data_IF_144108513315
#
_entry.id   IF_144108513315
#
_cell.length_a   1.000
_cell.length_b   1.000
_cell.length_c   1.000
_cell.angle_alpha   90.00
_cell.angle_beta   90.00
_cell.angle_gamma   90.00
#
_symmetry.space_group_name_H-M   'P 1'
#
loop_
_entity.id
_entity.type
_entity.pdbx_description
1 polymer ?
#
# COMPACT_ATOMS: atom_id res chain seq x y z
N UNK A 1 -9.58 -8.56 18.08
CA UNK A 1 -8.01 -7.87 18.07
C UNK A 1 -8.30 -6.30 17.30
N UNK A 2 -7.86 -4.97 18.04
CA UNK A 2 -8.35 -3.86 17.35
C UNK A 2 -7.12 -3.75 16.35
N UNK A 3 -7.24 -3.35 14.86
CA UNK A 3 -6.84 -2.64 13.76
C UNK A 3 -7.09 -1.02 13.99
N UNK A 4 -5.62 -0.28 13.80
CA UNK A 4 -6.11 1.34 13.56
C UNK A 4 -5.14 1.76 12.21
N UNK A 5 -6.10 1.96 11.24
CA UNK A 5 -5.04 2.24 10.15
C UNK A 5 -5.24 3.47 9.18
N UNK A 6 -4.20 4.10 9.25
CA UNK A 6 -3.90 5.39 9.55
C UNK A 6 -3.53 5.53 7.96
N UNK A 7 -4.31 6.56 6.99
CA UNK A 7 -3.56 7.01 5.76
C UNK A 7 -4.01 6.01 4.74
N UNK A 8 -5.17 5.35 5.37
CA UNK A 8 -5.87 3.81 5.28
C UNK A 8 -6.19 4.25 3.45
N UNK A 9 -6.32 4.83 2.41
CA UNK A 9 -6.66 4.60 1.32
C UNK A 9 -7.67 4.10 1.01
N UNK A 10 -8.11 2.90 -0.08
CA UNK A 10 -8.94 1.83 0.32
C UNK A 10 -9.10 0.20 1.23
N UNK A 11 -7.88 0.78 2.37
CA UNK A 11 -8.02 -0.85 2.65
C UNK A 11 -7.37 -1.40 2.53
N UNK A 12 -6.79 -1.48 1.63
CA UNK A 12 -5.46 -2.27 1.32
C UNK A 12 -4.53 -3.19 2.68
N UNK A 13 -4.07 -2.38 3.77
CA UNK A 13 -3.38 -3.20 4.50
C UNK A 13 -4.46 -4.23 5.64
N UNK A 14 -5.65 -3.65 5.78
CA UNK A 14 -6.97 -4.53 6.59
C UNK A 14 -7.17 -5.78 5.72
N UNK A 15 -6.88 -5.58 4.14
CA UNK A 15 -7.73 -6.88 3.50
C UNK A 15 -6.14 -7.69 3.44
N UNK A 16 -4.66 -7.24 3.57
CA UNK A 16 -3.43 -7.87 3.72
C UNK A 16 -3.74 -8.89 4.57
N UNK A 17 -4.41 -8.13 6.01
CA UNK A 17 -4.15 -8.68 7.25
C UNK A 17 -5.26 -9.74 7.37
N UNK A 18 -6.42 -9.37 6.55
CA UNK A 18 -7.52 -10.51 6.56
C UNK A 18 -7.21 -11.73 5.89
N UNK A 19 -6.47 -11.79 4.66
CA UNK A 19 -5.97 -12.44 3.91
C UNK A 19 -4.54 -13.39 4.45
N UNK A 20 -4.03 -13.07 5.66
CA UNK A 20 -3.21 -13.79 6.43
C UNK A 20 -3.86 -14.41 7.53
N UNK A 21 -5.23 -14.41 7.58
CA UNK A 21 -6.06 -15.03 8.75
C UNK A 21 -6.48 -13.98 9.73
N UNK A 22 -5.63 -12.51 9.96
CA UNK A 22 -6.27 -12.18 11.12
C UNK A 22 -7.51 -11.52 11.20
N UNK A 23 -8.50 -11.50 12.15
CA UNK A 23 -9.75 -11.22 12.36
C UNK A 23 -9.65 -10.16 13.49
N UNK A 24 -10.69 -9.30 13.61
CA UNK A 24 -10.41 -7.82 13.90
C UNK A 24 -12.03 -7.79 14.74
N UNK A 25 -12.34 -7.30 15.67
CA UNK A 25 -13.60 -7.02 16.78
C UNK A 25 -13.57 -5.88 16.62
N UNK A 26 -12.59 -5.03 16.02
CA UNK A 26 -12.73 -3.43 16.02
C UNK A 26 -11.08 -2.63 14.96
N UNK A 27 -11.87 -1.86 13.50
CA UNK A 27 -10.61 -1.37 12.77
C UNK A 27 -11.62 0.00 12.90
N UNK A 28 -10.30 0.98 13.56
CA UNK A 28 -10.34 2.51 13.11
C UNK A 28 -9.96 3.04 11.99
N UNK A 29 -9.73 3.62 11.05
CA UNK A 29 -9.38 4.07 9.98
C UNK A 29 -9.18 5.23 9.53
N UNK A 30 -8.05 6.30 9.52
CA UNK A 30 -8.18 7.61 9.29
C UNK A 30 -7.61 7.92 7.84
N UNK A 31 -8.61 8.89 6.89
CA UNK A 31 -8.22 8.95 5.59
C UNK A 31 -8.78 10.49 5.33
N UNK A 32 -8.55 11.47 4.57
CA UNK A 32 -9.09 12.38 3.96
C UNK A 32 -9.62 12.52 2.76
N UNK A 33 -9.28 11.86 1.86
CA UNK A 33 -9.56 11.60 0.32
C UNK A 33 -11.66 10.66 0.52
N UNK A 34 -12.29 11.34 -0.05
CA UNK A 34 -13.65 11.25 0.34
C UNK A 34 -14.22 10.14 -0.52
N UNK A 35 -13.46 9.59 -2.11
CA UNK A 35 -13.99 8.70 -2.82
C UNK A 35 -12.78 7.22 -1.66
N UNK A 36 -11.58 7.28 -0.95
CA UNK A 36 -11.31 6.24 -0.59
C UNK A 36 -11.96 5.99 1.04
N UNK A 37 -12.66 7.37 1.19
CA UNK A 37 -13.27 6.57 2.28
C UNK A 37 -14.89 6.33 2.11
N UNK A 38 -15.30 6.70 1.28
CA UNK A 38 -16.74 5.95 0.52
C UNK A 38 -16.04 4.56 0.57
N UNK A 39 -15.31 3.72 -0.65
CA UNK A 39 -15.10 2.81 -0.87
C UNK A 39 -14.82 2.11 0.52
N UNK A 40 -13.62 2.53 1.82
CA UNK A 40 -13.53 1.94 2.92
C UNK A 40 -14.90 1.35 3.33
N UNK A 41 -16.08 2.05 3.81
CA UNK A 41 -16.90 1.93 4.63
C UNK A 41 -17.77 0.82 3.53
N UNK A 42 -17.71 0.73 2.35
CA UNK A 42 -18.43 0.33 1.45
C UNK A 42 -17.70 -1.65 1.69
N UNK A 43 -16.87 -1.65 1.24
CA UNK A 43 -16.01 -2.65 2.09
C UNK A 43 -16.11 -3.26 3.75
N UNK A 44 -15.68 -2.12 4.30
CA UNK A 44 -15.44 -2.68 5.79
C UNK A 44 -16.23 -1.74 6.69
N UNK A 45 -17.73 -2.25 6.45
CA UNK A 45 -19.28 -1.55 7.06
C UNK A 45 -19.24 -1.67 8.48
N UNK A 46 -18.37 -2.14 9.27
CA UNK A 46 -17.91 -1.97 10.78
C UNK A 46 -16.97 -1.80 11.08
N UNK A 47 -16.10 -0.64 10.19
CA UNK A 47 -15.09 0.04 10.16
C UNK A 47 -15.49 1.26 10.93
N UNK A 48 -14.83 1.77 12.00
CA UNK A 48 -14.79 3.81 12.14
C UNK A 48 -13.89 4.21 11.68
N UNK A 49 -14.45 5.74 11.17
CA UNK A 49 -13.80 6.84 10.56
C UNK A 49 -13.03 7.42 11.63
N UNK A 50 -12.06 7.97 11.92
CA UNK A 50 -11.37 8.67 13.03
C UNK A 50 -11.41 10.26 12.85
N UNK A 51 -11.78 10.50 11.04
CA UNK A 51 -11.04 11.49 10.94
C UNK A 51 -9.72 11.75 10.26
N UNK A 52 -9.12 13.06 10.22
CA UNK A 52 -7.69 13.30 9.61
C UNK A 52 -6.61 12.42 10.81
N UNK A 53 -5.63 12.05 10.60
CA UNK A 53 -4.33 11.65 10.72
C UNK A 53 -3.97 13.09 12.05
N UNK A 54 -4.30 14.35 11.41
CA UNK A 54 -3.69 15.26 12.35
C UNK A 54 -4.56 15.59 14.15
N UNK A 55 -5.44 14.97 14.17
CA UNK A 55 -6.57 14.72 15.26
C UNK A 55 -5.99 13.54 16.25
N UNK A 56 -4.94 12.54 15.91
CA UNK A 56 -4.90 11.36 16.47
C UNK A 56 -4.19 11.05 17.77
N UNK A 57 -3.84 12.34 18.33
CA UNK A 57 -3.56 12.88 19.87
C UNK A 57 -4.79 12.99 20.72
N UNK A 58 -5.91 13.47 20.29
CA UNK A 58 -6.88 13.70 20.94
C UNK A 58 -8.25 12.29 20.24
N UNK A 59 -7.83 11.63 19.85
CA UNK A 59 -8.79 10.50 19.29
C UNK A 59 -9.28 10.02 20.55
N UNK A 60 -10.82 9.57 21.07
CA UNK A 60 -10.61 8.22 22.19
C UNK A 60 -11.13 7.10 21.30
N UNK A 61 -10.03 6.28 21.29
CA UNK A 61 -10.32 4.79 20.63
C UNK A 61 -9.81 4.21 21.54
N UNK A 62 -10.44 2.48 21.34
CA UNK A 62 -9.31 1.80 21.95
C UNK A 62 -8.34 1.45 21.39
N UNK A 63 -7.10 0.72 22.50
CA UNK A 63 -5.77 0.51 22.28
C UNK A 63 -5.44 -0.20 21.02
N UNK A 64 -5.51 0.04 20.11
CA UNK A 64 -4.83 -0.75 18.81
C UNK A 64 -3.90 -1.77 19.07
N UNK A 65 -4.02 -3.15 18.60
CA UNK A 65 -3.20 -4.55 18.82
C UNK A 65 -2.15 -3.88 17.42
N UNK A 66 -2.81 -3.59 16.65
CA UNK A 66 -1.91 -3.47 15.08
C UNK A 66 -2.48 -1.88 14.29
N UNK A 67 -1.05 -1.69 14.27
CA UNK A 67 -1.37 -0.11 13.52
C UNK A 67 -0.18 -0.07 12.16
N UNK A 68 -0.95 0.50 11.19
CA UNK A 68 -0.55 0.56 9.75
C UNK A 68 -0.89 1.49 9.06
N UNK A 69 0.00 1.82 8.60
CA UNK A 69 0.18 3.50 7.50
C UNK A 69 0.91 3.49 6.65
N UNK A 70 0.32 3.67 5.43
CA UNK A 70 1.63 4.65 4.45
C UNK A 70 1.28 5.60 3.89
N UNK A 71 2.06 6.39 4.52
CA UNK A 71 2.04 7.57 4.81
C UNK A 71 2.84 8.43 3.29
N UNK A 72 2.21 9.89 3.02
CA UNK A 72 2.19 10.31 1.55
C UNK A 72 3.95 10.56 1.76
N UNK A 73 4.16 10.30 0.62
CA UNK A 73 6.04 10.70 -0.21
C UNK A 73 5.89 12.05 -0.25
N UNK A 74 4.90 13.05 0.07
CA UNK A 74 5.59 14.45 -0.84
C UNK A 74 6.31 15.10 0.65
N UNK A 75 7.34 15.43 -0.15
CA UNK A 75 8.01 16.56 1.02
C UNK A 75 8.97 15.60 2.35
N UNK A 76 9.35 15.27 1.99
CA UNK A 76 10.63 14.71 2.99
C UNK A 76 11.71 15.45 3.58
N UNK A 77 11.69 16.36 2.67
CA UNK A 77 13.00 17.38 2.43
C UNK A 77 12.91 18.47 3.79
N UNK A 78 11.82 18.57 4.42
CA UNK A 78 11.51 19.49 5.07
C UNK A 78 12.39 18.93 6.81
N UNK A 79 12.60 17.64 7.07
CA UNK A 79 12.44 17.15 8.03
C UNK A 79 14.05 17.56 8.37
N UNK A 80 15.09 17.89 7.31
CA UNK A 80 16.18 18.44 7.30
C UNK A 80 16.95 19.59 7.72
N UNK A 81 15.82 20.30 8.22
CA UNK A 81 16.14 22.08 7.99
C UNK A 81 16.71 22.19 10.28
N UNK A 82 16.79 20.63 10.53
CA UNK A 82 17.72 20.74 11.85
C UNK A 82 16.83 21.34 13.48
N UNK A 83 14.79 21.47 12.73
CA UNK A 83 14.63 21.52 13.51
C UNK A 83 13.38 20.74 14.22
N UNK A 84 13.66 19.26 14.17
CA UNK A 84 13.32 17.97 14.22
C UNK A 84 11.93 18.14 13.24
N UNK A 85 10.94 17.16 14.22
CA UNK A 85 9.32 16.81 13.55
C UNK A 85 8.46 18.14 13.52
N UNK A 86 9.06 19.01 13.74
CA UNK A 86 7.92 20.48 13.74
C UNK A 86 7.83 21.50 12.23
N UNK A 87 8.29 21.36 11.68
CA UNK A 87 7.82 22.32 10.15
C UNK A 87 7.35 21.19 8.53
N UNK A 88 6.14 22.09 8.04
CA UNK A 88 5.65 22.06 6.48
C UNK A 88 4.53 20.42 6.91
N UNK A 89 4.44 20.38 5.20
CA UNK A 89 3.29 19.56 5.00
C UNK A 89 4.08 18.29 4.94
N UNK A 90 5.25 17.97 5.00
CA UNK A 90 5.70 16.61 5.47
C UNK A 90 5.45 16.04 6.18
N UNK A 91 5.09 16.22 7.65
CA UNK A 91 4.95 15.82 9.26
C UNK A 91 4.35 14.72 8.53
N UNK A 92 3.27 14.35 7.95
CA UNK A 92 2.28 13.27 8.40
C UNK A 92 2.88 11.90 9.30
N UNK A 93 3.96 11.78 8.96
CA UNK A 93 4.53 10.55 9.33
C UNK A 93 4.61 10.69 10.94
N UNK A 94 4.69 11.79 11.17
CA UNK A 94 4.85 12.09 12.54
C UNK A 94 3.23 12.16 13.71
N UNK A 95 2.55 11.54 12.89
CA UNK A 95 1.15 11.66 13.53
C UNK A 95 1.29 9.96 13.88
N UNK A 96 1.86 8.91 12.41
CA UNK A 96 1.91 7.81 13.06
C UNK A 96 2.96 7.65 14.03
N UNK A 97 4.04 8.42 13.94
CA UNK A 97 4.88 8.23 15.38
C UNK A 97 4.32 8.34 16.50
N UNK A 98 3.41 9.28 16.64
CA UNK A 98 2.48 9.81 17.69
C UNK A 98 1.61 8.91 18.43
N UNK A 99 0.78 8.05 17.36
CA UNK A 99 0.16 7.22 17.43
C UNK A 99 0.57 6.25 17.54
N UNK A 100 2.05 5.83 17.69
CA UNK A 100 2.64 4.62 18.06
C UNK A 100 3.11 4.79 19.54
N UNK A 101 3.57 5.73 19.99
CA UNK A 101 3.76 6.29 21.48
C UNK A 101 2.81 6.21 21.90
N UNK A 102 1.83 6.73 21.64
CA UNK A 102 0.36 7.11 22.35
C UNK A 102 -0.33 5.98 22.85
N UNK A 103 -0.37 4.95 21.69
CA UNK A 103 -1.35 3.71 21.77
C UNK A 103 -0.03 2.68 22.35
N UNK A 104 0.87 2.16 21.89
CA UNK A 104 1.73 1.17 21.96
C UNK A 104 1.22 0.17 21.80
N UNK A 105 1.08 0.21 20.20
CA UNK A 105 0.50 -1.12 19.56
C UNK A 105 1.28 -2.42 20.12
N UNK A 106 1.07 -3.66 19.73
CA UNK A 106 1.77 -4.79 19.58
C UNK A 106 2.50 -4.94 18.36
N UNK A 107 1.73 -4.47 17.70
CA UNK A 107 2.89 -4.31 15.71
C UNK A 107 2.42 -3.12 15.17
N UNK A 108 3.28 -2.46 14.94
CA UNK A 108 3.29 -1.44 13.63
C UNK A 108 3.88 -1.32 12.17
N UNK A 109 3.08 -1.19 11.20
CA UNK A 109 3.87 -1.20 9.70
C UNK A 109 3.71 -0.51 9.19
N UNK A 110 4.89 0.34 8.80
CA UNK A 110 5.01 1.69 7.55
C UNK A 110 4.93 1.10 6.04
N UNK A 111 4.52 1.53 5.30
CA UNK A 111 4.90 1.36 4.08
C UNK A 111 4.99 2.67 3.33
N UNK A 112 6.07 2.65 2.57
CA UNK A 112 6.67 3.75 1.75
C UNK A 112 7.60 3.50 0.39
N UNK A 113 7.43 4.18 -0.95
CA UNK A 113 7.68 3.90 -1.68
C UNK A 113 9.69 3.74 -1.71
N UNK A 114 10.05 3.49 -2.59
CA UNK A 114 11.36 2.93 -2.48
C UNK A 114 12.36 4.07 -2.63
N UNK A 115 11.60 4.95 -3.26
CA UNK A 115 12.43 6.59 -3.20
C UNK A 115 13.29 6.83 -2.14
N UNK A 116 12.70 6.60 -0.71
CA UNK A 116 12.93 6.84 0.81
C UNK A 116 14.59 6.43 0.60
N UNK A 117 15.14 6.12 0.29
CA UNK A 117 16.32 5.18 0.15
C UNK A 117 17.29 6.17 -1.02
N UNK A 118 16.44 6.86 -1.76
CA UNK A 118 17.49 7.68 -2.56
C UNK A 118 18.45 8.98 -1.85
N UNK A 119 19.67 8.83 -2.07
CA UNK A 119 20.89 9.73 -1.43
C UNK A 119 20.60 11.10 -0.91
N UNK A 120 19.05 11.45 -1.45
CA UNK A 120 18.37 12.93 -0.88
C UNK A 120 17.28 12.63 0.63
N UNK A 121 16.61 11.78 0.35
CA UNK A 121 16.10 10.91 1.43
C UNK A 121 16.53 11.00 2.51
N UNK A 122 17.61 9.92 2.42
CA UNK A 122 18.29 9.18 3.85
C UNK A 122 18.36 10.07 5.11
N UNK A 123 18.69 11.21 5.19
CA UNK A 123 18.61 11.21 6.49
C UNK A 123 17.22 11.49 6.88
N UNK A 124 16.34 11.64 6.13
CA UNK A 124 14.70 11.37 6.58
C UNK A 124 14.45 10.48 6.76
N UNK A 125 15.09 9.31 6.23
CA UNK A 125 14.29 8.16 6.53
C UNK A 125 15.25 7.79 7.99
N UNK A 126 16.34 8.15 8.41
CA UNK A 126 16.98 7.69 9.28
C UNK A 126 16.71 8.34 10.81
N UNK A 127 16.15 9.84 10.22
CA UNK A 127 15.22 10.50 11.51
C UNK A 127 13.66 9.41 11.92
N UNK A 128 12.96 8.93 10.67
CA UNK A 128 11.89 8.34 11.13
C UNK A 128 12.43 6.58 11.82
N UNK A 129 13.06 6.79 11.41
CA UNK A 129 13.61 5.23 11.97
C UNK A 129 13.86 5.60 13.49
N UNK A 130 14.91 6.80 13.85
CA UNK A 130 15.02 7.16 14.87
C UNK A 130 13.97 7.20 15.69
N UNK A 131 13.20 8.41 15.09
CA UNK A 131 11.72 8.40 16.23
C UNK A 131 11.03 7.38 16.85
N UNK A 132 10.90 6.06 15.63
CA UNK A 132 10.08 5.14 16.11
C UNK A 132 11.32 4.12 17.39
N UNK A 133 12.48 4.08 16.93
CA UNK A 133 13.62 3.97 17.84
C UNK A 133 13.59 4.38 19.49
N UNK A 134 13.40 5.92 19.31
CA UNK A 134 13.62 6.42 20.93
C UNK A 134 11.87 6.38 21.35
N UNK A 135 10.85 6.02 20.62
CA UNK A 135 9.46 5.05 21.56
C UNK A 135 10.09 4.18 22.50
N UNK A 136 11.08 3.09 22.56
CA UNK A 136 11.82 2.07 23.21
C UNK A 136 10.68 0.97 22.91
N UNK A 137 10.69 -0.06 23.65
CA UNK A 137 10.25 -1.42 23.68
C UNK A 137 10.01 -2.47 22.22
N UNK A 138 10.77 -1.53 21.13
CA UNK A 138 10.54 -2.20 19.53
C UNK A 138 11.47 -2.79 19.20
N UNK A 139 11.49 -3.59 18.72
CA UNK A 139 12.09 -4.45 17.32
C UNK A 139 11.82 -3.97 16.02
N UNK A 140 12.89 -3.23 15.45
CA UNK A 140 12.56 -2.90 14.09
C UNK A 140 13.47 -3.50 12.80
N UNK A 141 12.44 -3.52 11.93
CA UNK A 141 12.97 -4.08 11.07
C UNK A 141 12.21 -4.05 9.96
N UNK A 142 13.06 -3.84 8.29
CA UNK A 142 12.49 -3.07 7.25
C UNK A 142 13.14 -3.94 5.77
N UNK A 143 12.52 -4.33 4.89
CA UNK A 143 13.11 -4.83 3.59
C UNK A 143 12.72 -3.45 2.31
N UNK A 144 12.61 -3.79 1.21
CA UNK A 144 12.72 -3.35 0.09
C UNK A 144 11.88 -4.67 -0.64
N UNK A 145 10.84 -4.46 -0.83
CA UNK A 145 9.59 -5.66 -1.22
C UNK A 145 9.08 -5.48 -2.66
N UNK A 146 9.03 -6.50 -3.33
CA UNK A 146 8.21 -5.90 -5.38
C UNK A 146 7.02 -6.76 -5.03
N UNK A 147 6.42 -6.28 -5.59
CA UNK A 147 4.64 -6.97 -6.11
C UNK A 147 4.88 -8.52 -6.61
N UNK A 148 6.12 -7.50 -7.51
CA UNK A 148 6.32 -8.76 -8.87
C UNK A 148 6.49 -10.17 -7.95
N UNK A 149 7.43 -10.24 -6.91
CA UNK A 149 7.10 -11.48 -5.96
C UNK A 149 5.62 -12.26 -6.73
N UNK A 150 4.73 -11.81 -6.26
CA UNK A 150 3.98 -12.88 -6.27
C UNK A 150 2.54 -12.29 -7.08
N UNK A 151 2.70 -11.05 -7.75
CA UNK A 151 2.05 -10.50 -9.05
C UNK A 151 2.25 -10.04 -10.20
N UNK A 152 2.00 -9.91 -11.38
CA UNK A 152 2.73 -9.28 -12.51
C UNK A 152 2.90 -8.11 -12.11
N UNK A 153 3.11 -7.20 -11.24
CA UNK A 153 3.46 -5.45 -11.48
C UNK A 153 4.70 -5.43 -10.87
N UNK A 154 5.43 -4.65 -11.26
CA UNK A 154 7.10 -4.30 -11.05
C UNK A 154 6.74 -3.37 -10.12
N UNK A 155 5.91 -3.13 -8.59
CA UNK A 155 5.66 -2.55 -7.82
C UNK A 155 6.94 -2.60 -6.68
N UNK A 156 7.97 -1.73 -6.11
CA UNK A 156 9.04 -1.68 -5.28
C UNK A 156 8.31 -0.99 -4.34
N UNK A 157 8.33 -1.30 -3.00
CA UNK A 157 8.08 -0.42 -1.80
C UNK A 157 8.93 -0.86 -0.55
N UNK A 158 9.46 -0.26 0.42
CA UNK A 158 9.65 -0.47 1.84
C UNK A 158 8.64 -0.55 2.73
N UNK A 159 8.50 -1.67 3.47
CA UNK A 159 8.07 -2.26 4.72
C UNK A 159 9.08 -1.94 5.66
N UNK A 160 9.00 -1.31 6.83
CA UNK A 160 9.06 -1.14 7.94
C UNK A 160 8.15 -1.64 9.15
N UNK A 161 8.27 -2.83 9.95
CA UNK A 161 7.78 -3.69 11.39
C UNK A 161 8.79 -3.51 12.23
N UNK A 162 7.87 -2.64 13.18
CA UNK A 162 7.78 -2.80 14.26
C UNK A 162 7.24 -3.81 15.47
N UNK A 163 7.88 -4.63 15.84
CA UNK A 163 7.21 -5.75 17.23
C UNK A 163 7.55 -5.27 18.43
N UNK A 164 6.71 -5.63 19.45
CA UNK A 164 7.41 -5.74 20.92
C UNK A 164 8.58 -6.54 21.11
N UNK A 165 9.63 -6.33 21.65
CA UNK A 165 10.71 -6.62 21.48
C UNK A 165 10.80 -7.73 21.77
N UNK A 166 10.15 -8.20 23.67
CA UNK A 166 10.08 -9.23 23.89
C UNK A 166 9.25 -10.71 23.44
N UNK A 167 8.85 -10.08 22.38
CA UNK A 167 7.54 -10.88 21.69
C UNK A 167 8.42 -11.70 20.61
N UNK A 168 9.24 -10.99 20.53
CA UNK A 168 10.37 -11.66 18.75
C UNK A 168 11.26 -12.98 19.23
N UNK A 169 10.21 -14.00 18.71
CA UNK A 169 11.19 -15.48 18.71
C UNK A 169 12.49 -15.38 17.29
N UNK A 170 11.69 -14.34 16.53
CA UNK A 170 12.11 -14.71 14.96
C UNK A 170 12.69 -13.56 14.01
N UNK A 171 13.26 -13.53 13.31
CA UNK A 171 13.38 -12.11 12.47
C UNK A 171 12.46 -12.49 11.20
N UNK A 172 11.95 -11.77 11.34
CA UNK A 172 10.36 -11.13 10.35
C UNK A 172 11.09 -11.10 8.90
N UNK A 173 12.27 -10.63 8.50
CA UNK A 173 12.96 -10.04 7.24
C UNK A 173 14.37 -11.21 7.41
N UNK A 174 14.99 -11.51 5.69
CA UNK A 174 14.11 -11.42 4.36
C UNK A 174 12.81 -12.35 4.34
N UNK A 175 11.61 -11.70 3.75
CA UNK A 175 10.45 -12.52 3.18
C UNK A 175 11.56 -13.24 2.03
N UNK A 176 10.98 -14.50 1.88
CA UNK A 176 11.46 -15.07 0.80
C UNK A 176 10.54 -14.59 -0.27
N UNK A 177 12.15 -14.30 -1.43
CA UNK A 177 11.46 -14.13 -2.83
C UNK A 177 11.04 -15.28 -3.72
N UNK A 178 9.49 -15.96 -3.35
CA UNK A 178 9.22 -16.74 -4.38
C UNK A 178 9.68 -16.78 -5.73
N UNK A 179 10.33 -18.13 -6.21
CA UNK A 179 11.11 -17.73 -7.20
C UNK A 179 9.97 -17.37 -8.21
N UNK A 180 10.02 -15.64 -8.84
CA UNK A 180 9.21 -15.31 -8.93
C UNK A 180 8.07 -15.71 -10.08
N UNK A 181 6.34 -15.25 -10.33
CA UNK A 181 5.64 -15.82 -11.00
C UNK A 181 6.28 -15.81 -12.61
N UNK A 182 7.43 -15.48 -12.67
CA UNK A 182 8.17 -15.83 -13.43
C UNK A 182 9.46 -16.60 -13.82
N UNK A 183 9.18 -17.50 -12.86
CA UNK A 183 10.13 -18.64 -12.83
C UNK A 183 10.14 -18.89 -14.21
N UNK A 184 11.34 -19.28 -14.96
CA UNK A 184 11.46 -20.03 -16.22
C UNK A 184 10.65 -21.27 -16.05
N UNK A 185 9.64 -20.93 -16.59
CA UNK A 185 8.46 -21.65 -17.63
C UNK A 185 9.61 -22.49 -18.41
N UNK A 186 10.11 -23.64 -18.82
CA UNK A 186 10.68 -24.60 -18.60
C UNK A 186 9.99 -24.00 -20.68
N UNK A 187 10.88 -23.60 -21.71
CA UNK A 187 10.27 -23.65 -23.11
C UNK A 187 11.02 -22.24 -23.53
N UNK A 188 11.19 -21.97 -24.43
CA UNK A 188 11.34 -20.87 -25.42
C UNK A 188 10.35 -19.54 -25.69
N UNK A 189 9.23 -19.74 -24.75
CA UNK A 189 8.49 -18.34 -24.53
C UNK A 189 8.99 -17.48 -24.13
N UNK A 190 9.51 -15.91 -24.45
CA UNK A 190 9.49 -15.19 -24.02
C UNK A 190 8.53 -14.93 -23.08
N UNK A 191 9.02 -14.77 -21.55
CA UNK A 191 8.55 -14.83 -20.12
C UNK A 191 7.51 -13.42 -20.25
N UNK A 192 6.31 -13.51 -19.55
CA UNK A 192 5.55 -12.03 -20.03
C UNK A 192 6.24 -11.15 -19.18
N UNK A 193 6.53 -9.78 -19.26
CA UNK A 193 7.12 -8.70 -18.80
C UNK A 193 6.12 -8.48 -17.43
N UNK A 194 6.19 -8.27 -16.14
CA UNK A 194 5.69 -7.40 -15.79
C UNK A 194 4.77 -6.32 -15.59
N UNK A 195 3.88 -5.68 -15.89
CA UNK A 195 3.15 -4.51 -15.55
C UNK A 195 4.14 -3.69 -14.93
N UNK A 196 3.83 -2.41 -15.65
CA UNK A 196 4.80 -0.95 -14.60
C UNK A 196 4.08 -0.86 -13.92
N UNK A 197 4.62 -0.29 -12.60
CA UNK A 197 3.69 0.41 -11.40
C UNK A 197 2.20 1.32 -11.60
N UNK A 198 1.22 0.81 -11.39
CA UNK A 198 -0.07 1.69 -11.51
C UNK A 198 0.39 3.07 -10.81
N UNK A 199 0.32 3.86 -10.80
CA UNK A 199 0.27 5.33 -10.41
C UNK A 199 -0.99 5.78 -10.09
N UNK A 200 -1.18 6.61 -9.12
CA UNK A 200 -2.58 7.61 -9.01
C UNK A 200 -2.85 8.77 -10.17
N UNK A 201 -1.81 8.43 -10.71
CA UNK A 201 -1.98 9.72 -12.21
C UNK A 201 -2.61 8.71 -13.96
N UNK A 202 -2.91 7.20 -13.39
CA UNK A 202 -3.24 6.29 -14.32
C UNK A 202 -4.16 6.96 -15.10
N UNK A 203 -4.19 6.04 -15.97
CA UNK A 203 -5.68 7.00 -17.14
C UNK A 203 -6.09 8.44 -16.95
N UNK A 204 -5.16 9.50 -16.56
CA UNK A 204 -5.57 11.18 -16.85
C UNK A 204 -3.90 11.56 -17.63
N UNK A 205 -3.32 10.77 -17.58
CA UNK A 205 -2.00 11.06 -18.87
C UNK A 205 -1.93 10.04 -20.12
N UNK A 206 -1.93 10.27 -21.14
CA UNK A 206 -2.19 8.90 -22.06
C UNK A 206 -0.48 8.18 -22.63
N UNK A 207 0.28 9.15 -22.12
CA UNK A 207 2.25 8.80 -22.45
C UNK A 207 2.37 8.11 -20.84
N UNK A 208 1.55 7.79 -19.93
CA UNK A 208 1.62 7.27 -18.22
C UNK A 208 1.10 6.08 -17.67
N UNK A 209 1.33 4.57 -18.52
CA UNK A 209 0.44 3.61 -18.31
C UNK A 209 0.78 2.37 -18.83
N UNK A 210 0.46 1.17 -18.51
CA UNK A 210 0.56 0.04 -18.96
C UNK A 210 -0.73 0.34 -20.00
N UNK A 211 -0.15 -0.43 -20.77
CA UNK A 211 -0.95 -0.60 -22.03
C UNK A 211 -1.29 -2.26 -22.37
N UNK A 212 -2.63 -3.01 -23.18
CA UNK A 212 -2.46 -4.04 -23.08
C UNK A 212 -3.02 -4.13 -25.04
N UNK A 213 -1.76 -5.03 -25.98
CA UNK A 213 -2.27 -5.52 -27.13
C UNK A 213 -2.96 -6.42 -26.88
N UNK A 214 -4.02 -5.95 -27.57
CA UNK A 214 -5.21 -7.05 -27.24
C UNK A 214 -5.52 -7.60 -29.31
N UNK A 215 -5.00 -8.94 -29.12
CA UNK A 215 -4.49 -9.78 -30.24
C UNK A 215 -5.51 -10.58 -30.58
N UNK A 216 -5.98 -10.88 -31.60
CA UNK A 216 -7.35 -11.70 -32.43
C UNK A 216 -6.76 -13.48 -32.12
N UNK A 217 -8.28 -14.11 -31.57
CA UNK A 217 -7.49 -15.45 -32.12
C UNK A 217 -6.78 -16.29 -32.95
N UNK A 218 -5.40 -16.63 -32.76
CA UNK A 218 -4.38 -17.06 -33.71
C UNK A 218 -3.85 -16.36 -34.37
N UNK A 219 -3.98 -14.92 -33.88
CA UNK A 219 -2.95 -14.09 -34.54
C UNK A 219 -1.81 -13.81 -34.29
N UNK A 220 -0.34 -13.98 -35.06
CA UNK A 220 0.88 -14.25 -34.21
C UNK A 220 1.54 -12.62 -33.73
N UNK A 221 2.18 -12.79 -32.59
CA UNK A 221 3.09 -11.91 -32.37
C UNK A 221 4.21 -12.10 -32.20
N UNK A 222 5.23 -11.70 -32.65
CA UNK A 222 6.99 -11.70 -32.83
C UNK A 222 7.41 -10.97 -31.66
N UNK A 223 6.73 -10.19 -30.86
CA UNK A 223 7.83 -9.06 -29.86
C UNK A 223 7.53 -7.96 -30.88
N UNK A 224 7.50 -7.53 -32.00
CA UNK A 224 7.00 -5.99 -32.58
C UNK A 224 5.46 -6.07 -33.08
N UNK A 225 4.66 -5.27 -32.55
CA UNK A 225 3.27 -4.73 -33.33
C UNK A 225 3.16 -4.63 -34.37
N UNK A 226 2.05 -5.11 -35.19
CA UNK A 226 2.21 -4.42 -36.75
C UNK A 226 1.54 -3.14 -36.74
N UNK A 227 1.51 -2.14 -37.36
CA UNK A 227 0.35 -1.18 -37.48
C UNK A 227 -0.80 -1.44 -36.92
N UNK A 228 -1.58 -2.52 -37.63
CA UNK A 228 -2.98 -2.45 -37.22
C UNK A 228 -3.14 -3.50 -36.21
N UNK A 229 -2.19 -4.38 -35.37
CA UNK A 229 -2.31 -4.37 -34.09
C UNK A 229 -1.93 -3.16 -33.06
N UNK A 230 -1.28 -2.00 -33.37
CA UNK A 230 -1.41 -0.98 -32.88
C UNK A 230 -2.65 -0.64 -32.66
N UNK A 231 -3.78 -0.84 -33.64
CA UNK A 231 -5.09 -0.48 -33.46
C UNK A 231 -6.04 -0.78 -32.51
N UNK A 232 -5.65 -2.20 -31.85
CA UNK A 232 -6.30 -2.68 -30.55
C UNK A 232 -5.05 -2.40 -29.43
N UNK A 233 -4.38 -1.81 -29.03
CA UNK A 233 -4.05 -1.46 -27.88
C UNK A 233 -4.91 -0.64 -26.83
N UNK A 234 -5.15 -0.86 -25.89
CA UNK A 234 -6.12 -0.13 -24.19
C UNK A 234 -5.14 -0.45 -23.30
N UNK A 235 -5.46 0.77 -22.34
CA UNK A 235 -5.52 0.57 -21.44
C UNK A 235 -6.09 -0.65 -20.51
N UNK A 236 -4.77 -0.74 -19.56
CA UNK A 236 -5.86 -1.48 -18.13
C UNK A 236 -7.05 -1.02 -17.51
N UNK A 237 -7.97 -2.35 -17.68
CA UNK A 237 -9.44 -2.10 -16.92
C UNK A 237 -8.87 -1.61 -15.72
N UNK A 238 -10.36 -1.38 -14.90
CA UNK A 238 -10.01 -1.37 -13.43
C UNK A 238 -10.01 -2.30 -12.57
N UNK A 239 -10.44 -3.09 -13.03
CA UNK A 239 -10.52 -4.63 -12.26
C UNK A 239 -9.12 -5.30 -12.76
N UNK A 240 -8.35 -5.13 -14.18
CA UNK A 240 -6.87 -5.65 -14.16
C UNK A 240 -6.18 -5.07 -13.46
N UNK A 241 -6.40 -3.67 -12.84
CA UNK A 241 -5.79 -2.61 -12.11
C UNK A 241 -6.00 -3.31 -10.67
N UNK A 242 -7.40 -3.58 -9.85
CA UNK A 242 -7.35 -4.73 -8.81
C UNK A 242 -6.87 -6.05 -8.42
N UNK A 243 -6.69 -6.82 -9.59
CA UNK A 243 -6.03 -7.76 -9.74
C UNK A 243 -4.40 -7.35 -9.77
N UNK A 244 -3.74 -6.60 -10.38
CA UNK A 244 -2.66 -6.35 -10.34
C UNK A 244 -2.35 -5.37 -8.88
N UNK A 245 -2.84 -5.50 -7.70
CA UNK A 245 -2.86 -4.99 -6.54
C UNK A 245 -3.05 -5.78 -5.49
N UNK A 246 -4.02 -7.23 -6.06
CA UNK A 246 -4.38 -8.08 -5.00
C UNK A 246 -5.83 -8.21 -4.06
N UNK A 247 -6.30 -6.93 -5.51
CA UNK A 247 -7.65 -6.81 -4.70
C UNK A 247 -8.71 -7.88 -5.54
N UNK A 248 -9.54 -7.82 -4.80
CA UNK A 248 -11.25 -8.62 -5.86
C UNK A 248 -11.66 -8.10 -6.75
N UNK A 249 -12.15 -8.73 -7.71
CA UNK A 249 -12.93 -7.80 -8.71
C UNK A 249 -13.61 -6.97 -8.11
N UNK A 250 -13.86 -5.84 -8.74
CA UNK A 250 -14.51 -4.60 -8.43
C UNK A 250 -14.52 -4.09 -6.76
N UNK A 251 -13.37 -4.57 -6.42
CA UNK A 251 -13.69 -3.84 -5.13
C UNK A 251 -13.61 -2.45 -5.03
N UNK A 252 -12.88 -1.42 -6.65
CA UNK A 252 -13.12 -0.38 -5.72
C UNK A 252 -14.31 0.59 -7.02
N UNK A 253 -15.71 -0.54 -7.13
CA UNK A 253 -16.81 -0.03 -7.97
C UNK A 253 -17.75 0.86 -7.28
N UNK A 254 -18.02 0.43 -5.85
CA UNK A 254 -18.53 0.91 -5.00
C UNK A 254 -18.00 2.01 -3.78
N UNK A 255 -18.94 2.75 -3.29
CA UNK A 255 -19.05 3.12 -2.01
C UNK A 255 -19.86 3.85 -1.29
N UNK A 256 -19.68 3.99 0.02
CA UNK A 256 -20.60 5.00 0.86
C UNK A 256 -20.55 6.59 1.17
N UNK A 257 -21.22 7.25 0.51
CA UNK A 257 -21.63 8.34 0.30
C UNK A 257 -23.15 9.08 1.30
N UNK A 258 -22.92 9.86 1.95
CA UNK A 258 -23.52 9.90 3.12
C UNK A 258 -24.69 9.06 3.37
N UNK A 259 -24.20 7.66 3.34
CA UNK A 259 -24.99 6.58 3.70
C UNK A 259 -25.56 5.93 2.52
N UNK A 260 -25.59 6.41 1.51
CA UNK A 260 -25.90 6.00 0.01
C UNK A 260 -25.08 5.35 -0.71
N UNK A 261 -25.23 3.79 -0.76
CA UNK A 261 -24.29 3.71 -2.33
C UNK A 261 -24.44 4.28 -3.31
N UNK A 262 -22.94 4.20 -3.98
CA UNK A 262 -23.45 4.94 -5.36
C UNK A 262 -21.79 4.55 -6.33
N UNK A 263 -22.19 4.43 -7.49
CA UNK A 263 -20.44 3.85 -8.22
C UNK A 263 -19.57 4.90 -8.28
N UNK A 264 -18.04 4.73 -8.15
CA UNK A 264 -16.79 5.70 -8.12
C UNK A 264 -16.46 5.37 -9.48
N UNK A 265 -16.40 6.78 -10.11
CA UNK A 265 -16.26 7.18 -11.01
C UNK A 265 -14.73 6.33 -11.76
N UNK A 266 -14.57 5.64 -13.02
CA UNK A 266 -13.52 5.33 -13.41
C UNK A 266 -12.18 6.00 -12.96
N UNK A 267 -11.94 7.67 -13.28
CA UNK A 267 -10.96 7.92 -13.02
C UNK A 267 -10.29 7.95 -11.57
N UNK A 268 -11.37 8.08 -10.40
CA UNK A 268 -11.37 7.84 -8.97
C UNK A 268 -10.75 6.74 -8.85
N UNK A 269 -11.08 5.25 -9.34
CA UNK A 269 -11.04 4.08 -9.16
C UNK A 269 -9.74 3.51 -9.51
N UNK A 270 -8.94 4.08 -10.31
CA UNK A 270 -7.62 4.35 -11.34
C UNK A 270 -6.80 5.27 -9.54
N UNK A 271 -7.14 6.10 -9.17
CA UNK A 271 -6.11 6.74 -8.19
C UNK A 271 -5.94 6.40 -7.01
N UNK A 272 -7.29 5.37 -6.47
CA UNK A 272 -7.29 5.16 -5.55
C UNK A 272 -6.25 3.79 -5.61
N UNK A 273 -6.63 2.60 -6.78
CA UNK A 273 -5.56 1.88 -7.07
C UNK A 273 -4.12 2.15 -6.44
N UNK A 274 -3.78 3.25 -7.52
CA UNK A 274 -2.51 3.88 -7.82
C UNK A 274 -1.66 4.06 -6.16
N UNK A 275 -2.43 4.81 -5.42
CA UNK A 275 -2.07 4.93 -3.79
C UNK A 275 -2.44 3.75 -2.88
N UNK A 276 -2.97 2.54 -3.64
CA UNK A 276 -3.07 1.89 -2.34
C UNK A 276 -1.67 0.68 -2.37
N UNK A 277 -1.80 0.09 -1.12
CA UNK A 277 -0.55 -1.00 -0.56
C UNK A 277 -0.76 -2.38 -1.42
N UNK A 278 0.30 -3.01 -1.91
CA UNK A 278 -0.13 -4.46 -2.26
C UNK A 278 -0.66 -5.02 -2.01
N UNK A 279 -1.72 -5.98 -1.60
CA UNK A 279 -2.38 -7.14 -0.56
C UNK A 279 -1.66 -8.09 -0.38
N UNK A 280 -0.61 -8.82 -1.46
CA UNK A 280 -0.34 -9.88 -0.85
C UNK A 280 1.07 -9.98 -0.67
N UNK A 281 1.84 -8.19 -0.82
CA UNK A 281 2.51 -8.33 0.28
C UNK A 281 2.64 -7.81 1.66
N UNK A 282 1.76 -7.65 2.11
CA UNK A 282 1.04 -7.09 3.57
C UNK A 282 0.53 -8.57 3.41
N UNK A 283 -0.40 -9.46 3.27
CA UNK A 283 -0.39 -10.77 3.72
C UNK A 283 0.81 -11.55 3.81
N UNK A 284 1.88 -11.32 3.17
CA UNK A 284 3.11 -12.29 3.29
C UNK A 284 3.93 -11.35 4.81
N UNK A 285 4.19 -10.34 4.78
CA UNK A 285 4.34 -9.33 5.88
C UNK A 285 3.30 -9.92 7.17
N UNK A 286 2.44 -9.85 7.33
CA UNK A 286 1.49 -10.12 8.55
C UNK A 286 1.55 -11.90 8.69
N UNK A 287 2.14 -12.59 7.97
CA UNK A 287 1.72 -13.77 7.83
C UNK A 287 3.10 -14.44 8.87
N UNK A 288 4.03 -13.57 9.18
CA UNK A 288 5.23 -13.61 9.59
C UNK A 288 5.46 -12.85 11.01
N UNK A 289 4.29 -12.15 11.53
CA UNK A 289 4.51 -11.35 12.51
C UNK A 289 3.83 -12.27 13.88
N UNK A 290 3.05 -13.68 13.06
CA UNK A 290 2.48 -14.60 14.04
C UNK A 290 2.98 -15.22 14.82
#
# INVERSE_FOLDING_TARGET
MVLLELFSGIGGFSKGLEAAGYTFDKVYFSEIDKHAIANFKYNFPYAEHIGTVTNIGEVGIERPHIVTFGSPCQNFSAIGDGKGLQGGESHLVRYAVEAVRRFRPDVFIWENVKGIFFARHRPDFWSIVKAFADIGGYRLEWQLCNTAWFLPQNRERMYLVGRVADRCTADLFPLPTPGGVHGKVGGDEPAARPSGTITRNYGRQPNIGNYVLCLKSGEAYNGTPTPEQLKHVRMLTEVECERLQGFPDNYTRYGIYDGEKKEIAKIHRYALLGNAVSVPVVREVAARIR
#
